data_IF_381866505675
#
_entry.id   IF_381866505675
#
_cell.length_a   1.000
_cell.length_b   1.000
_cell.length_c   1.000
_cell.angle_alpha   90.00
_cell.angle_beta   90.00
_cell.angle_gamma   90.00
#
_symmetry.space_group_name_H-M   'P 1'
#
loop_
_entity.id
_entity.type
_entity.pdbx_description
1 polymer ?
#
# COMPACT_ATOMS: atom_id res chain seq x y z
N UNK A 1 -2.63 -28.26 3.44
CA UNK A 1 -2.31 -26.56 3.35
C UNK A 1 -2.74 -25.57 3.39
N UNK A 2 -3.35 -24.62 3.90
CA UNK A 2 -4.00 -23.33 3.22
C UNK A 2 -2.34 -22.94 3.05
N UNK A 3 -2.24 -22.40 1.40
CA UNK A 3 -1.40 -21.97 0.62
C UNK A 3 -0.92 -20.95 1.50
N UNK A 4 0.80 -20.70 2.13
CA UNK A 4 1.41 -19.97 1.99
C UNK A 4 1.39 -18.13 1.30
N UNK A 5 0.43 -17.72 0.61
CA UNK A 5 -0.12 -16.97 -0.15
C UNK A 5 -0.15 -15.79 0.59
N UNK A 6 1.14 -14.75 0.60
CA UNK A 6 1.16 -13.81 0.89
C UNK A 6 0.35 -13.12 0.46
N UNK A 7 -0.21 -11.71 1.55
CA UNK A 7 -1.78 -11.04 1.00
C UNK A 7 -0.41 -9.63 0.88
N UNK A 8 -0.87 -8.57 0.11
CA UNK A 8 -0.35 -7.24 0.13
C UNK A 8 -0.04 -6.67 1.59
N UNK A 9 -0.68 -6.97 2.38
CA UNK A 9 -0.85 -6.04 3.74
C UNK A 9 0.61 -6.58 4.26
N UNK A 10 1.20 -8.21 3.62
CA UNK A 10 2.13 -8.85 4.45
C UNK A 10 3.30 -8.03 3.70
N UNK A 11 3.43 -7.89 2.32
CA UNK A 11 4.23 -6.91 1.75
C UNK A 11 5.02 -5.50 1.93
N UNK A 12 3.79 -4.83 2.45
CA UNK A 12 3.89 -3.74 3.20
C UNK A 12 4.30 -3.54 4.83
N UNK A 13 4.21 -4.48 5.48
CA UNK A 13 4.82 -4.90 6.41
C UNK A 13 6.25 -4.51 6.58
N UNK A 14 6.69 -4.98 5.57
CA UNK A 14 8.22 -4.19 4.87
C UNK A 14 8.48 -2.87 5.41
N UNK A 15 7.58 -2.40 4.99
CA UNK A 15 8.10 -0.56 5.31
C UNK A 15 8.58 0.13 6.83
N UNK A 16 7.83 -0.78 7.94
CA UNK A 16 8.46 -0.60 9.54
C UNK A 16 9.74 -1.41 9.33
N UNK A 17 10.55 -2.67 8.85
CA UNK A 17 11.59 -2.58 8.75
C UNK A 17 12.52 -1.65 8.32
N UNK A 18 12.25 -1.05 6.83
CA UNK A 18 12.45 -0.22 6.16
C UNK A 18 12.80 1.80 7.03
N UNK A 19 11.95 1.39 8.09
CA UNK A 19 12.24 2.51 8.90
C UNK A 19 12.96 2.35 10.17
N UNK A 20 13.19 1.34 10.04
CA UNK A 20 14.30 1.05 11.32
C UNK A 20 13.92 0.21 12.71
N UNK A 21 12.71 -0.27 12.32
CA UNK A 21 11.50 -1.19 13.46
C UNK A 21 12.25 -2.59 13.31
N UNK A 22 11.52 -3.33 14.55
CA UNK A 22 12.46 -4.50 14.71
C UNK A 22 11.50 -5.27 15.51
N UNK A 23 11.99 -6.82 15.66
CA UNK A 23 10.91 -7.15 16.73
C UNK A 23 11.47 -7.43 18.48
N UNK A 24 11.94 -6.04 18.61
CA UNK A 24 12.89 -5.83 20.10
C UNK A 24 11.61 -4.51 20.32
N UNK A 25 12.17 -3.33 21.15
CA UNK A 25 11.44 -2.27 20.93
C UNK A 25 11.22 -1.22 20.53
N UNK A 26 9.94 -0.52 20.06
CA UNK A 26 9.86 0.09 19.12
C UNK A 26 8.71 1.54 20.34
N UNK A 27 9.00 1.82 21.30
CA UNK A 27 8.06 2.60 22.18
C UNK A 27 8.15 3.90 21.73
N UNK A 28 9.32 4.78 20.62
CA UNK A 28 9.58 5.54 20.38
C UNK A 28 8.79 6.37 19.20
N UNK A 29 8.19 4.78 18.25
CA UNK A 29 7.74 4.59 16.59
C UNK A 29 5.97 4.54 16.23
N UNK A 30 6.52 5.11 15.41
CA UNK A 30 4.83 5.57 15.29
C UNK A 30 4.36 5.42 13.60
N UNK A 31 3.36 4.70 13.41
CA UNK A 31 2.50 4.22 12.21
C UNK A 31 1.40 5.10 11.80
N UNK A 32 0.88 5.42 10.77
CA UNK A 32 -0.18 6.28 10.18
C UNK A 32 -1.10 5.42 9.32
N UNK A 33 -2.33 5.37 9.52
CA UNK A 33 -2.89 4.78 8.30
C UNK A 33 -3.65 5.18 7.83
N UNK A 34 -3.76 5.31 6.33
CA UNK A 34 -5.10 6.08 5.97
C UNK A 34 -5.53 5.24 4.70
N UNK A 35 -6.65 4.94 5.49
CA UNK A 35 -7.48 3.74 5.02
C UNK A 35 -7.37 2.59 5.83
N UNK A 36 -7.82 2.06 7.22
CA UNK A 36 -7.69 1.73 8.17
C UNK A 36 -8.47 0.29 7.97
N UNK A 37 -9.45 0.34 6.65
CA UNK A 37 -10.32 -1.30 6.64
C UNK A 37 -10.88 -1.56 7.76
N UNK A 38 -10.38 -3.17 7.65
CA UNK A 38 -10.41 -4.24 8.54
C UNK A 38 -8.78 -4.14 9.70
N UNK A 39 -8.47 -3.23 9.65
CA UNK A 39 -7.34 -3.15 10.84
C UNK A 39 -6.44 -3.97 10.24
N UNK A 40 -6.13 -5.39 9.61
CA UNK A 40 -5.18 -6.18 9.42
C UNK A 40 -3.84 -5.56 9.19
N UNK A 41 -3.40 -4.35 8.31
CA UNK A 41 -2.59 -4.31 8.52
C UNK A 41 -1.60 -3.04 10.20
N UNK A 42 -2.67 -2.65 10.92
CA UNK A 42 -2.31 -2.36 12.01
C UNK A 42 -2.27 -3.34 13.08
N UNK A 43 -2.73 -4.59 13.11
CA UNK A 43 -3.00 -5.59 14.21
C UNK A 43 -1.70 -6.37 13.66
N UNK A 44 -1.23 -6.08 12.65
CA UNK A 44 -0.02 -6.95 12.42
C UNK A 44 1.13 -6.33 12.84
N UNK A 45 1.17 -4.30 12.43
CA UNK A 45 2.30 -3.72 13.10
C UNK A 45 2.00 -3.55 14.71
N UNK A 46 1.14 -3.97 15.22
CA UNK A 46 1.00 -3.88 16.88
C UNK A 46 1.69 -5.48 17.15
N UNK A 47 1.50 -6.62 17.19
CA UNK A 47 1.57 -7.64 16.66
C UNK A 47 3.74 -8.02 16.68
N UNK A 48 4.08 -7.23 15.44
CA UNK A 48 5.55 -7.79 14.95
C UNK A 48 6.44 -6.88 15.39
N UNK A 49 5.26 -5.37 15.52
CA UNK A 49 6.55 -4.58 16.58
C UNK A 49 6.34 -3.92 17.71
N UNK A 50 6.87 -5.00 18.75
CA UNK A 50 6.37 -4.49 20.38
C UNK A 50 6.56 -3.02 20.39
N UNK A 51 5.92 -2.20 21.15
CA UNK A 51 5.58 -0.96 21.68
C UNK A 51 5.38 0.47 20.69
N UNK A 52 5.06 -0.01 19.24
CA UNK A 52 5.20 0.38 18.27
C UNK A 52 3.18 1.26 18.52
N UNK A 53 3.49 2.53 18.94
CA UNK A 53 2.14 3.28 18.35
C UNK A 53 1.52 3.22 17.01
N UNK A 54 -0.23 3.06 16.79
CA UNK A 54 -0.60 2.58 15.84
C UNK A 54 -1.63 3.30 15.44
N UNK A 55 -1.93 4.48 14.65
CA UNK A 55 -3.29 5.51 14.70
C UNK A 55 -3.55 5.16 13.40
N UNK A 56 -4.63 5.75 12.70
CA UNK A 56 -5.30 5.96 11.51
C UNK A 56 -6.71 6.46 11.70
N UNK A 57 -7.03 6.34 9.88
CA UNK A 57 -8.37 7.22 9.81
C UNK A 57 -9.35 6.10 8.48
N UNK A 58 -10.41 6.22 8.74
CA UNK A 58 -11.36 5.29 7.81
C UNK A 58 -12.77 6.33 7.80
N UNK A 59 -12.78 6.70 6.42
CA UNK A 59 -13.87 7.48 6.05
C UNK A 59 -15.51 6.46 6.32
N UNK A 60 -15.50 5.01 5.99
CA UNK A 60 -16.47 4.59 6.27
C UNK A 60 -16.86 4.12 7.70
N UNK A 61 -17.59 5.08 8.45
CA UNK A 61 -17.92 4.35 10.05
C UNK A 61 -18.36 3.16 10.41
N UNK A 62 -18.57 1.99 9.68
CA UNK A 62 -19.47 0.74 9.38
C UNK A 62 -18.28 -0.47 8.96
N UNK A 63 -17.40 0.53 8.48
CA UNK A 63 -15.89 -0.66 8.44
C UNK A 63 -15.08 -0.24 9.46
N UNK A 64 -14.93 1.03 10.29
CA UNK A 64 -14.17 1.15 11.64
C UNK A 64 -15.10 0.41 12.45
N UNK A 65 -16.16 0.37 12.90
CA UNK A 65 -16.91 -0.61 13.61
C UNK A 65 -16.89 -2.14 13.44
N UNK A 66 -16.93 -2.34 12.17
CA UNK A 66 -16.44 -4.04 11.80
C UNK A 66 -15.18 -4.69 12.28
N UNK A 67 -14.07 -3.51 11.98
CA UNK A 67 -12.70 -3.75 11.94
C UNK A 67 -12.39 -3.83 13.81
N UNK A 68 -13.49 -3.35 14.67
CA UNK A 68 -13.63 -3.69 16.27
C UNK A 68 -14.12 -4.66 16.58
N UNK A 69 -15.47 -5.03 15.93
CA UNK A 69 -16.31 -5.50 16.46
C UNK A 69 -16.15 -6.91 16.42
N UNK A 70 -15.35 -7.34 14.73
CA UNK A 70 -15.48 -8.47 14.04
C UNK A 70 -14.05 -8.99 13.75
N UNK A 71 -13.06 -8.36 13.45
CA UNK A 71 -11.58 -8.17 12.93
C UNK A 71 -10.72 -8.46 14.36
N UNK A 72 -11.41 -7.84 15.55
CA UNK A 72 -10.12 -7.99 16.50
C UNK A 72 -9.24 -7.23 16.57
N UNK A 73 -9.62 -5.49 16.29
CA UNK A 73 -8.63 -4.80 16.21
C UNK A 73 -8.18 -4.35 17.43
N UNK A 74 -6.35 -4.50 17.58
CA UNK A 74 -6.30 -4.13 18.92
C UNK A 74 -6.96 -2.63 19.60
N UNK A 75 -7.23 -2.87 21.00
CA UNK A 75 -7.38 -1.64 21.50
C UNK A 75 -6.44 -0.32 21.56
N UNK A 76 -5.13 -1.03 21.25
CA UNK A 76 -4.19 -0.02 21.28
C UNK A 76 -4.41 0.98 20.01
N UNK A 77 -4.77 0.69 19.01
CA UNK A 77 -4.77 1.49 17.71
C UNK A 77 -5.74 2.49 17.85
N UNK A 78 -5.43 3.45 17.69
CA UNK A 78 -6.31 4.77 17.56
C UNK A 78 -7.35 4.82 16.33
N UNK A 79 -8.47 4.55 16.29
CA UNK A 79 -9.24 5.12 14.50
C UNK A 79 -9.96 6.14 14.62
N UNK A 80 -10.00 7.34 14.00
CA UNK A 80 -10.67 8.25 13.49
C UNK A 80 -11.57 7.97 12.73
N UNK A 81 -12.75 8.47 12.73
CA UNK A 81 -13.61 8.41 11.35
C UNK A 81 -13.75 9.23 10.41
N UNK A 82 -13.13 9.67 9.48
CA UNK A 82 -12.48 11.24 8.58
C UNK A 82 -11.88 10.62 7.60
N UNK A 83 -12.25 11.52 6.54
CA UNK A 83 -11.67 11.49 5.84
C UNK A 83 -9.75 11.75 5.76
N UNK A 84 -8.78 10.76 5.20
CA UNK A 84 -7.45 10.62 5.26
C UNK A 84 -6.65 11.48 5.35
N UNK A 85 -7.01 11.98 4.26
CA UNK A 85 -6.21 13.60 3.79
C UNK A 85 -6.11 14.41 4.97
N UNK A 86 -7.78 14.82 4.84
CA UNK A 86 -7.93 15.89 6.35
C UNK A 86 -7.37 15.72 7.41
N UNK A 87 -7.06 14.12 8.26
CA UNK A 87 -6.92 13.65 9.19
C UNK A 87 -5.15 13.76 8.95
N UNK A 88 -4.74 13.67 8.24
CA UNK A 88 -3.40 13.59 8.27
C UNK A 88 -3.02 15.29 8.09
N UNK A 89 -3.63 16.18 7.21
CA UNK A 89 -3.31 17.78 7.32
C UNK A 89 -3.69 17.96 8.62
N UNK A 90 -4.40 17.67 9.75
CA UNK A 90 -4.63 18.03 10.89
C UNK A 90 -4.08 17.68 12.01
N UNK A 91 -3.32 16.63 11.93
CA UNK A 91 -1.96 16.08 12.53
C UNK A 91 -0.55 17.04 13.07
N UNK A 92 -0.09 17.34 14.13
CA UNK A 92 1.06 17.65 14.12
C UNK A 92 1.95 17.15 14.10
N UNK A 93 1.72 16.00 14.35
CA UNK A 93 2.80 14.36 14.50
C UNK A 93 3.56 13.66 13.13
N UNK A 94 4.56 13.52 13.30
CA UNK A 94 5.76 12.80 12.32
C UNK A 94 5.78 11.38 12.66
N UNK A 95 5.71 10.71 11.84
CA UNK A 95 5.34 8.98 11.52
C UNK A 95 6.71 8.31 11.60
N UNK A 96 6.93 7.23 11.94
CA UNK A 96 8.10 6.33 11.36
C UNK A 96 7.55 6.04 9.66
N UNK A 97 6.10 5.38 9.90
CA UNK A 97 5.96 4.30 8.81
C UNK A 97 4.15 5.39 8.57
N UNK A 98 3.79 5.91 6.84
CA UNK A 98 2.79 6.10 7.21
C UNK A 98 2.01 4.72 5.53
N UNK A 99 1.21 4.57 5.75
CA UNK A 99 0.49 3.48 5.16
C UNK A 99 -0.61 4.31 4.01
N UNK A 100 -0.50 4.14 3.02
CA UNK A 100 -1.83 4.67 1.93
C UNK A 100 -2.03 3.32 1.61
N UNK A 101 -3.74 2.68 2.13
CA UNK A 101 -4.20 1.98 1.20
C UNK A 101 -5.89 2.36 1.61
N UNK A 102 -6.14 3.37 0.91
CA UNK A 102 -7.67 3.97 0.88
C UNK A 102 -8.29 3.89 -0.89
N UNK A 103 -9.02 2.91 -0.78
CA UNK A 103 -9.68 2.45 -2.16
C UNK A 103 -11.18 2.85 -2.09
N UNK A 104 -11.53 3.66 -3.29
CA UNK A 104 -12.73 3.54 -3.72
C UNK A 104 -12.84 3.21 -4.91
N UNK A 105 -13.40 2.03 -4.56
CA UNK A 105 -13.96 1.24 -5.91
C UNK A 105 -12.66 0.45 -6.58
N UNK A 106 -11.83 0.70 -7.35
CA UNK A 106 -10.80 0.16 -7.94
C UNK A 106 -9.88 1.43 -7.81
N UNK A 107 -9.59 1.88 -7.34
CA UNK A 107 -8.64 3.09 -7.66
C UNK A 107 -8.14 3.98 -6.09
N UNK A 108 -7.07 4.72 -5.85
CA UNK A 108 -7.15 5.62 -5.60
C UNK A 108 -8.01 6.84 -5.04
N UNK A 109 -8.65 7.18 -4.24
CA UNK A 109 -9.28 8.32 -5.05
C UNK A 109 -8.61 9.82 -5.32
N UNK A 110 -8.78 10.60 -6.30
CA UNK A 110 -7.71 11.69 -6.82
C UNK A 110 -7.50 12.19 -5.81
N UNK A 111 -7.80 12.62 -4.57
CA UNK A 111 -7.54 13.21 -3.54
C UNK A 111 -6.30 12.81 -2.83
N UNK A 112 -6.27 11.24 -2.68
CA UNK A 112 -4.55 10.74 -2.03
C UNK A 112 -3.51 10.29 -3.57
N UNK A 113 -3.76 10.93 -4.36
CA UNK A 113 -2.97 10.70 -5.49
C UNK A 113 -1.81 11.89 -6.07
N UNK A 114 -2.04 12.90 -5.68
CA UNK A 114 -1.50 14.29 -6.47
C UNK A 114 -0.02 14.19 -5.73
N UNK A 115 0.58 15.08 -6.90
CA UNK A 115 2.35 15.59 -5.53
C UNK A 115 1.78 16.29 -4.50
N UNK A 116 0.41 17.23 -4.27
CA UNK A 116 0.40 18.00 -3.37
C UNK A 116 0.00 17.09 -2.05
N UNK A 117 -0.76 15.96 -2.37
CA UNK A 117 -0.30 14.65 -1.24
C UNK A 117 0.40 14.30 -1.11
N UNK A 118 1.79 13.84 -1.91
CA UNK A 118 2.23 13.23 -1.31
C UNK A 118 3.74 14.11 -0.88
N UNK A 119 3.38 15.49 -1.23
CA UNK A 119 4.12 16.31 -0.84
C UNK A 119 3.89 16.58 0.84
N UNK A 120 2.58 16.32 1.05
CA UNK A 120 2.11 16.37 2.44
C UNK A 120 2.42 15.37 3.80
N UNK A 121 2.14 14.01 2.42
CA UNK A 121 2.80 12.81 3.74
C UNK A 121 4.37 12.93 3.70
N UNK A 122 5.03 13.35 3.49
CA UNK A 122 6.53 13.69 3.02
C UNK A 122 6.90 14.32 4.16
N UNK A 123 6.02 15.39 4.23
CA UNK A 123 6.02 16.61 5.77
C UNK A 123 5.65 15.53 7.01
N UNK A 124 5.31 14.62 7.29
CA UNK A 124 4.61 14.32 8.08
C UNK A 124 5.63 12.94 8.63
N UNK A 125 6.86 12.66 7.63
CA UNK A 125 7.49 11.19 7.73
C UNK A 125 8.51 11.91 8.38
N UNK A 126 8.88 11.55 9.69
CA UNK A 126 10.43 11.81 10.59
C UNK A 126 11.59 11.40 9.66
N UNK A 127 12.52 12.03 10.00
CA UNK A 127 14.05 11.50 8.91
C UNK A 127 13.73 9.96 9.05
N UNK A 128 14.24 9.30 7.79
CA UNK A 128 14.32 8.20 7.83
C UNK A 128 12.68 7.09 7.71
N UNK A 129 11.90 7.73 7.42
CA UNK A 129 10.54 7.50 7.50
C UNK A 129 9.98 7.04 6.13
N UNK A 130 9.18 6.12 6.05
CA UNK A 130 8.89 5.39 4.84
C UNK A 130 7.50 5.41 4.72
N UNK A 131 7.21 5.89 3.88
CA UNK A 131 5.31 5.55 3.08
C UNK A 131 5.25 4.51 2.33
N UNK A 132 4.40 3.62 2.07
CA UNK A 132 4.01 2.34 1.75
C UNK A 132 2.61 2.75 1.00
N UNK A 133 2.85 2.32 -0.07
CA UNK A 133 1.31 2.38 -0.90
C UNK A 133 0.90 1.58 -1.47
N UNK A 134 -0.41 0.42 -1.46
CA UNK A 134 -0.68 -0.73 -1.85
C UNK A 134 -1.46 0.24 -3.94
N UNK A 135 -1.13 -0.74 -4.28
CA UNK A 135 -1.48 -0.31 -5.97
C UNK A 135 -2.34 -1.33 -6.19
N UNK A 136 -3.43 -1.59 -6.40
CA UNK A 136 -4.43 -2.39 -7.59
C UNK A 136 -3.82 -2.59 -8.98
N UNK A 137 -4.20 -3.74 -9.30
CA UNK A 137 -4.42 -3.76 -10.85
C UNK A 137 -2.98 -3.77 -11.51
N UNK A 138 -1.76 -4.32 -11.30
CA UNK A 138 -0.38 -4.41 -12.01
C UNK A 138 -1.08 -3.89 -13.54
N UNK A 139 -0.88 -3.07 -14.28
CA UNK A 139 -0.81 -2.96 -15.92
C UNK A 139 1.00 -2.86 -16.25
N UNK A 140 1.36 -3.52 -17.17
CA UNK A 140 2.21 -2.94 -17.84
C UNK A 140 2.55 -2.38 -18.96
N UNK A 141 1.28 -1.59 -19.45
CA UNK A 141 1.02 -0.80 -20.65
C UNK A 141 1.51 0.88 -19.57
N UNK A 142 2.07 1.79 -20.87
CA UNK A 142 2.15 3.14 -20.74
C UNK A 142 0.96 3.60 -20.40
N UNK A 143 1.45 4.92 -19.43
CA UNK A 143 0.29 5.64 -19.32
C UNK A 143 -0.87 4.82 -18.48
N UNK A 144 -0.71 3.82 -18.06
CA UNK A 144 -1.59 3.14 -16.46
C UNK A 144 -1.53 3.71 -15.85
N UNK A 145 -2.62 4.00 -15.05
CA UNK A 145 -3.05 4.35 -13.45
C UNK A 145 -1.87 4.53 -12.63
N UNK A 146 -0.73 3.07 -12.39
CA UNK A 146 0.09 2.44 -11.26
C UNK A 146 0.94 3.35 -11.67
N UNK A 147 1.24 3.71 -12.92
CA UNK A 147 2.67 4.51 -13.87
C UNK A 147 2.89 5.64 -13.30
N UNK A 148 1.44 6.22 -13.75
CA UNK A 148 0.99 7.85 -13.22
C UNK A 148 1.02 7.77 -11.60
N UNK A 149 0.84 7.17 -10.85
CA UNK A 149 1.25 7.06 -9.18
C UNK A 149 2.26 6.95 -8.55
N UNK A 150 3.55 5.89 -9.43
CA UNK A 150 4.69 6.15 -9.50
C UNK A 150 5.52 7.45 -9.72
N UNK A 151 5.22 7.72 -11.09
CA UNK A 151 6.37 9.04 -11.26
C UNK A 151 5.72 9.84 -10.30
N UNK A 152 4.29 9.63 -10.11
CA UNK A 152 3.92 11.43 -9.04
C UNK A 152 4.62 10.98 -7.52
N UNK A 153 5.04 10.06 -7.37
CA UNK A 153 5.16 9.90 -6.31
C UNK A 153 7.03 9.74 -6.28
N UNK A 154 7.62 9.36 -7.35
CA UNK A 154 8.96 9.58 -7.51
C UNK A 154 9.71 10.99 -7.57
N UNK A 155 8.30 11.77 -7.78
CA UNK A 155 8.95 13.11 -8.32
C UNK A 155 8.94 13.95 -6.76
N UNK A 156 8.19 13.00 -5.75
CA UNK A 156 7.99 13.91 -4.17
C UNK A 156 9.64 13.24 -3.73
N UNK A 157 9.80 12.10 -3.37
CA UNK A 157 10.66 11.23 -2.73
C UNK A 157 11.79 11.05 -3.40
N UNK A 158 12.88 11.04 -2.84
CA UNK A 158 14.23 11.12 -2.98
C UNK A 158 14.34 9.04 -3.75
N UNK A 159 13.72 8.52 -2.86
CA UNK A 159 13.56 6.74 -3.48
C UNK A 159 12.36 6.18 -3.50
N UNK A 160 12.19 5.63 -4.41
CA UNK A 160 11.07 4.77 -4.72
C UNK A 160 11.29 3.23 -5.12
N UNK A 161 10.85 2.76 -4.29
CA UNK A 161 10.85 0.86 -4.76
C UNK A 161 9.36 0.14 -4.75
N UNK A 162 9.51 -0.99 -5.61
CA UNK A 162 8.32 -1.51 -6.17
C UNK A 162 8.38 -2.86 -5.64
N UNK A 163 7.51 -3.80 -4.99
CA UNK A 163 7.35 -4.96 -5.25
C UNK A 163 6.14 -5.73 -5.86
N UNK A 164 6.00 -6.57 -7.00
CA UNK A 164 4.52 -7.30 -7.03
C UNK A 164 4.38 -8.20 -6.05
N UNK A 165 2.94 -8.34 -5.77
CA UNK A 165 2.71 -9.63 -4.99
C UNK A 165 2.29 -10.65 -5.91
N UNK A 166 2.82 -11.91 -5.73
CA UNK A 166 2.64 -13.05 -6.53
C UNK A 166 1.37 -13.58 -6.21
N UNK A 167 0.39 -14.39 -7.38
CA UNK A 167 -0.74 -14.28 -7.13
C UNK A 167 -1.86 -13.52 -7.12
N UNK A 168 -1.39 -12.14 -7.30
CA UNK A 168 -2.71 -10.75 -6.65
C UNK A 168 -2.07 -9.76 -8.08
N UNK A 169 -2.56 -9.13 -8.50
CA UNK A 169 -2.51 -7.75 -9.33
C UNK A 169 -2.19 -6.38 -8.50
N UNK A 170 -1.92 -6.93 -7.65
CA UNK A 170 -0.98 -5.28 -6.60
C UNK A 170 0.07 -5.52 -6.75
N UNK A 171 0.70 -4.08 -6.67
CA UNK A 171 2.20 -3.65 -6.46
C UNK A 171 2.25 -2.86 -5.30
N UNK A 172 3.27 -3.03 -4.58
CA UNK A 172 3.43 -2.49 -3.04
C UNK A 172 4.68 -1.73 -3.71
N UNK A 173 4.58 -0.14 -3.11
CA UNK A 173 5.47 0.83 -3.15
C UNK A 173 5.89 1.54 -1.80
N UNK A 174 7.28 1.54 -1.68
CA UNK A 174 8.05 2.00 -1.05
C UNK A 174 8.70 3.48 -1.38
N UNK A 175 8.43 4.65 -0.63
CA UNK A 175 9.48 6.09 -0.32
C UNK A 175 9.70 6.33 0.34
N UNK A 176 11.13 6.92 0.04
CA UNK A 176 11.36 7.57 1.40
C UNK A 176 12.25 8.57 0.74
N UNK A 177 13.09 9.68 1.69
CA UNK A 177 14.50 10.45 1.27
C UNK A 177 15.94 9.68 2.05
N UNK A 178 15.54 8.47 2.33
CA UNK A 178 16.84 8.34 3.43
C UNK A 178 17.78 7.49 1.91
N UNK A 179 18.79 7.67 1.75
CA UNK A 179 20.05 6.99 1.56
C UNK A 179 20.21 5.71 1.88
N UNK A 180 19.74 5.44 3.16
CA UNK A 180 20.20 4.09 3.57
C UNK A 180 18.92 2.93 3.85
N UNK A 181 17.71 3.25 2.92
CA UNK A 181 16.88 2.45 3.33
C UNK A 181 17.38 0.88 3.24
N UNK A 182 17.95 0.44 2.16
CA UNK A 182 17.89 -0.40 1.40
C UNK A 182 18.53 -1.57 2.97
N UNK A 183 19.52 -1.08 3.25
CA UNK A 183 20.54 -0.93 4.24
C UNK A 183 20.04 -1.28 5.42
N UNK A 184 19.43 0.06 6.16
CA UNK A 184 18.13 -0.22 6.85
C UNK A 184 17.03 -1.56 7.15
N UNK A 185 16.47 -1.89 6.12
CA UNK A 185 15.71 -2.71 5.80
C UNK A 185 16.46 -4.09 6.35
N UNK A 186 17.56 -4.10 5.42
CA UNK A 186 18.32 -5.78 5.90
C UNK A 186 18.93 -6.02 7.13
N UNK A 187 19.25 -4.58 8.11
CA UNK A 187 19.93 -4.87 9.39
C UNK A 187 18.65 -4.78 10.01
N UNK A 188 17.28 -4.89 9.90
CA UNK A 188 16.16 -5.03 10.71
C UNK A 188 15.62 -6.08 10.68
N UNK A 189 15.28 -6.62 9.37
CA UNK A 189 14.36 -8.07 9.04
C UNK A 189 15.15 -9.40 9.41
N UNK A 190 16.72 -9.32 9.33
CA UNK A 190 17.24 -10.36 10.05
C UNK A 190 17.24 -10.37 11.66
N UNK A 191 16.64 -9.99 12.53
CA UNK A 191 16.29 -9.03 13.69
C UNK A 191 14.48 -9.78 14.03
N UNK A 192 14.00 -10.26 12.97
CA UNK A 192 12.49 -10.42 13.30
C UNK A 192 12.56 -12.21 13.85
N UNK A 193 11.66 -12.04 15.10
CA UNK A 193 11.72 -13.43 15.81
C UNK A 193 10.72 -13.97 15.16
N UNK A 194 9.92 -13.92 14.25
CA UNK A 194 8.95 -14.30 13.96
C UNK A 194 9.06 -14.85 12.77
N UNK A 195 9.80 -16.57 12.29
CA UNK A 195 10.54 -17.10 11.32
C UNK A 195 9.28 -16.87 9.80
N UNK A 196 7.97 -17.04 10.04
CA UNK A 196 7.05 -16.71 8.45
C UNK A 196 7.09 -15.54 7.81
N UNK A 197 7.15 -14.31 9.05
CA UNK A 197 7.71 -13.08 9.00
C UNK A 197 8.88 -12.77 8.07
N UNK A 198 9.86 -13.23 8.86
CA UNK A 198 11.28 -13.38 8.83
C UNK A 198 11.38 -13.87 6.80
N UNK A 199 10.58 -15.13 6.89
CA UNK A 199 10.90 -15.90 5.31
C UNK A 199 10.13 -14.58 4.26
N UNK A 200 9.06 -14.31 4.74
CA UNK A 200 8.53 -13.12 3.91
C UNK A 200 9.15 -12.04 3.91
N UNK A 201 9.79 -11.04 4.65
CA UNK A 201 11.10 -10.27 4.14
C UNK A 201 12.18 -10.56 3.43
N UNK A 202 12.44 -11.98 3.80
CA UNK A 202 13.37 -12.44 2.22
C UNK A 202 12.87 -11.97 1.23
N UNK A 203 11.47 -12.50 1.03
CA UNK A 203 10.76 -12.83 -0.41
C UNK A 203 11.03 -11.06 -0.94
N UNK A 204 10.39 -10.33 0.10
CA UNK A 204 10.54 -8.60 -0.19
C UNK A 204 11.63 -8.61 -0.68
N UNK A 205 12.55 -8.70 0.05
CA UNK A 205 14.43 -7.91 -0.22
C UNK A 205 14.75 -8.26 -1.53
N UNK A 206 14.48 -9.69 -1.84
CA UNK A 206 14.66 -10.29 -3.40
C UNK A 206 14.53 -9.66 -4.21
N UNK A 207 12.83 -9.20 -4.45
CA UNK A 207 11.72 -9.37 -5.33
C UNK A 207 11.82 -7.95 -5.26
N UNK A 208 12.05 -6.54 -4.71
CA UNK A 208 12.63 -5.14 -4.26
C UNK A 208 13.01 -4.72 -5.50
N UNK A 209 12.70 -3.97 -6.38
CA UNK A 209 13.22 -2.64 -7.27
C UNK A 209 12.76 -1.46 -7.17
N UNK A 210 13.84 -0.67 -7.59
CA UNK A 210 14.21 0.48 -7.72
C UNK A 210 13.45 1.14 -8.46
N UNK A 211 12.59 1.75 -8.91
CA UNK A 211 11.62 2.85 -9.69
C UNK A 211 12.58 4.26 -10.42
N UNK A 212 12.42 4.34 -11.22
CA UNK A 212 12.87 5.54 -11.83
C UNK A 212 11.71 6.26 -12.34
N UNK A 213 11.16 7.46 -11.97
CA UNK A 213 10.27 8.35 -12.35
C UNK A 213 10.20 8.27 -13.64
N UNK A 214 9.15 8.89 -14.37
CA UNK A 214 8.64 9.41 -15.48
C UNK A 214 8.26 10.79 -15.44
N UNK A 215 7.30 11.08 -16.49
CA UNK A 215 6.94 12.37 -16.73
C UNK A 215 5.57 12.55 -16.30
N UNK A 216 4.77 11.16 -16.34
CA UNK A 216 3.02 10.92 -15.79
C UNK A 216 2.61 11.38 -14.32
N UNK A 217 2.80 13.05 -14.44
CA UNK A 217 2.69 13.74 -12.99
C UNK A 217 0.72 13.76 -12.72
N UNK A 218 0.56 13.64 -11.33
CA UNK A 218 -0.73 13.84 -10.86
C UNK A 218 -0.96 14.84 -10.26
N UNK A 219 -1.38 15.93 -10.24
CA UNK A 219 -1.94 17.47 -9.22
C UNK A 219 -3.22 17.16 -8.92
N UNK A 220 -3.46 17.84 -7.94
CA UNK A 220 -4.75 18.63 -7.50
C UNK A 220 -6.16 18.75 -8.35
N UNK A 221 -5.50 19.82 -9.65
CA UNK A 221 -6.35 20.04 -10.80
C UNK A 221 -6.53 19.36 -11.49
N UNK A 222 -5.28 18.14 -11.45
CA UNK A 222 -5.10 17.05 -12.55
C UNK A 222 -4.68 15.56 -12.59
N UNK A 223 -5.78 15.18 -11.93
CA UNK A 223 -5.53 13.43 -11.41
C UNK A 223 -7.12 12.81 -11.95
N UNK A 224 -6.53 12.68 -13.35
CA UNK A 224 -7.94 11.53 -13.87
C UNK A 224 -8.54 10.21 -13.42
N UNK A 225 -8.00 9.93 -12.43
CA UNK A 225 -7.65 8.44 -11.65
C UNK A 225 -8.61 7.60 -11.89
N UNK A 226 -10.08 8.29 -12.07
CA UNK A 226 -11.38 7.28 -12.28
C UNK A 226 -11.26 7.20 -13.84
N UNK A 227 -10.82 7.97 -14.53
CA UNK A 227 -10.81 7.25 -16.32
C UNK A 227 -9.39 6.94 -16.58
N UNK A 228 -8.29 6.95 -15.66
CA UNK A 228 -7.20 5.82 -16.17
C UNK A 228 -7.59 4.56 -15.52
N UNK A 229 -8.38 4.46 -14.14
CA UNK A 229 -8.66 3.28 -13.93
C UNK A 229 -9.44 2.54 -14.37
N UNK A 230 -10.40 3.14 -15.20
CA UNK A 230 -11.99 2.74 -16.41
C UNK A 230 -10.57 1.80 -17.71
N UNK A 231 -9.78 2.97 -17.59
CA UNK A 231 -9.07 2.08 -19.01
C UNK A 231 -8.24 0.61 -18.58
N UNK A 232 -7.76 0.39 -17.55
CA UNK A 232 -7.55 -0.77 -16.76
C UNK A 232 -7.99 -1.72 -16.37
N UNK A 233 -9.57 -1.45 -16.39
CA UNK A 233 -10.32 -2.29 -16.16
C UNK A 233 -11.32 -2.84 -17.72
N UNK A 234 -11.09 -2.18 -18.88
CA UNK A 234 -11.40 -2.48 -20.07
C UNK A 234 -10.07 -3.66 -20.69
N UNK A 235 -9.09 -3.24 -20.57
CA UNK A 235 -7.67 -4.07 -20.61
C UNK A 235 -8.05 -5.37 -20.23
N UNK A 236 -8.39 -5.58 -19.06
CA UNK A 236 -8.55 -6.63 -18.20
C UNK A 236 -9.77 -7.59 -18.90
N UNK A 237 -10.94 -6.88 -18.52
CA UNK A 237 -12.14 -7.22 -19.44
C UNK A 237 -11.92 -8.01 -20.97
N UNK A 238 -10.94 -6.97 -22.15
CA UNK A 238 -10.70 -7.30 -23.27
C UNK A 238 -9.76 -8.80 -23.59
N UNK A 239 -9.06 -8.76 -22.19
CA UNK A 239 -8.13 -9.95 -22.32
C UNK A 239 -8.54 -11.43 -21.74
N UNK A 240 -9.43 -10.87 -20.67
CA UNK A 240 -10.71 -12.30 -20.40
C UNK A 240 -11.65 -12.37 -21.61
N UNK A 241 -11.90 -11.43 -22.14
CA UNK A 241 -12.96 -12.13 -22.98
C UNK A 241 -11.99 -12.72 -24.26
N UNK A 242 -10.92 -12.41 -24.68
CA UNK A 242 -9.83 -12.79 -25.50
C UNK A 242 -9.87 -14.13 -25.26
N UNK A 243 -9.26 -14.82 -24.11
CA UNK A 243 -9.14 -15.80 -23.55
C UNK A 243 -10.11 -16.56 -23.29
N UNK A 244 -11.23 -16.63 -23.48
CA UNK A 244 -12.71 -17.36 -23.60
C UNK A 244 -13.05 -17.49 -24.91
N UNK A 245 -12.42 -16.54 -25.67
CA UNK A 245 -13.12 -16.61 -27.22
C UNK A 245 -11.91 -17.76 -27.70
N UNK A 246 -10.51 -17.84 -26.99
CA UNK A 246 -9.54 -19.17 -27.26
C UNK A 246 -9.82 -20.28 -26.94
N UNK A 247 -10.66 -20.51 -25.91
CA UNK A 247 -10.74 -21.20 -25.05
C UNK A 247 -12.22 -22.01 -25.62
N UNK A 248 -12.98 -21.20 -25.98
CA UNK A 248 -14.33 -21.82 -25.94
C UNK A 248 -15.06 -21.21 -27.63
N UNK A 249 -16.12 -21.82 -28.32
CA UNK A 249 -16.54 -21.69 -29.10
C UNK A 249 -17.53 -20.58 -28.59
N UNK A 250 -18.32 -19.45 -29.43
CA UNK A 250 -19.15 -18.74 -29.30
C UNK A 250 -20.47 -19.23 -28.41
N UNK A 251 -21.04 -20.39 -29.19
CA UNK A 251 -21.92 -21.17 -28.84
C UNK A 251 -21.96 -21.49 -27.68
N UNK A 252 -20.65 -22.05 -27.28
CA UNK A 252 -20.00 -22.66 -25.53
C UNK A 252 -20.24 -21.07 -24.73
N UNK A 253 -19.65 -19.98 -25.26
CA UNK A 253 -20.14 -18.87 -24.47
C UNK A 253 -21.07 -18.54 -24.02
N UNK A 254 -22.27 -18.55 -24.84
CA UNK A 254 -23.74 -18.00 -24.88
C UNK A 254 -24.18 -18.88 -23.92
N UNK A 255 -23.89 -20.38 -24.15
CA UNK A 255 -24.74 -21.56 -23.45
C UNK A 255 -24.10 -21.15 -21.71
N UNK A 256 -22.90 -20.30 -21.63
CA UNK A 256 -22.49 -20.31 -20.49
C UNK A 256 -23.26 -19.14 -19.40
N UNK A 257 -23.68 -17.99 -20.01
CA UNK A 257 -24.50 -17.27 -19.57
C UNK A 257 -26.06 -16.95 -19.47
N UNK A 258 -26.86 -18.27 -20.41
CA UNK A 258 -28.36 -17.98 -20.11
C UNK A 258 -28.34 -19.11 -19.50
#
# INVERSE_FOLDING_TARGET
>A
AASDVYKRQDYALAAPCMAGMNGSDNDSRAVMILGMGSGTYASYCVRYFPGVTVQGAEIDKKIADIATEYFGLPDSVEVAVEDGRAYLTASEKQFDVIMVDAYQDITIPFQLSSVEFFTEVQRHLKPGGVMVVNLNMTSAQDGSINQYLCDTMSSVFAHTYTVNVPANTNTVVFCSDSDDLRQTFDENRVLLQNTSYAAMMETVARDLRDYTGGDHILTDDKAPVELLGMRVLDELIDGQLSYYKEQFSMEEIINMVT
#
